data_IF_888584539964
#
_entry.id   IF_888584539964
#
_cell.length_a   1.000
_cell.length_b   1.000
_cell.length_c   1.000
_cell.angle_alpha   90.00
_cell.angle_beta   90.00
_cell.angle_gamma   90.00
#
_symmetry.space_group_name_H-M   'P 1'
#
loop_
_entity.id
_entity.type
_entity.pdbx_description
1 polymer ?
#
# COMPACT_ATOMS: atom_id res chain seq x y z
N UNK A 1 4.61 -0.34 -19.73
CA UNK A 1 5.54 0.16 -18.64
C UNK A 1 4.07 -0.66 -17.42
N UNK A 2 4.95 -1.91 -16.59
CA UNK A 2 3.43 -1.84 -15.88
C UNK A 2 3.90 -1.33 -14.27
N UNK A 3 2.84 -1.20 -13.57
CA UNK A 3 3.62 -0.15 -12.08
C UNK A 3 2.73 -1.88 -11.16
N UNK A 4 3.80 -1.50 -10.35
CA UNK A 4 3.81 -3.04 -8.79
C UNK A 4 3.55 -2.25 -7.78
N UNK A 5 2.66 -2.54 -6.88
CA UNK A 5 2.34 -2.41 -5.80
C UNK A 5 2.98 -3.50 -4.92
N UNK A 6 3.89 -3.59 -4.04
CA UNK A 6 3.90 -4.92 -2.91
C UNK A 6 4.14 -4.08 -1.70
N UNK A 7 3.12 -4.70 -0.91
CA UNK A 7 2.84 -4.29 0.48
C UNK A 7 3.71 -5.62 1.34
N UNK A 8 5.09 -4.62 2.35
CA UNK A 8 5.71 -6.23 3.13
C UNK A 8 5.23 -5.62 4.72
N UNK A 9 5.08 -6.58 5.85
CA UNK A 9 5.16 -6.51 6.99
C UNK A 9 6.61 -5.93 6.84
N UNK A 10 7.32 -5.07 7.94
CA UNK A 10 8.88 -4.77 8.32
C UNK A 10 9.31 -5.70 9.34
N UNK A 11 8.95 -5.98 10.45
CA UNK A 11 8.53 -6.81 11.22
C UNK A 11 8.86 -8.03 10.92
N UNK A 12 7.91 -8.78 10.38
CA UNK A 12 8.08 -9.90 10.17
C UNK A 12 8.45 -10.62 8.81
N UNK A 13 8.96 -9.42 8.00
CA UNK A 13 8.99 -9.36 6.45
C UNK A 13 8.34 -10.52 5.56
N UNK A 14 7.15 -10.18 6.05
CA UNK A 14 6.02 -10.81 5.52
C UNK A 14 5.12 -10.75 4.10
N UNK A 15 5.47 -10.43 2.95
CA UNK A 15 4.52 -9.76 1.90
C UNK A 15 3.38 -10.25 2.19
N UNK A 16 1.97 -8.36 2.25
CA UNK A 16 0.76 -8.53 2.36
C UNK A 16 0.22 -8.60 1.18
N UNK A 17 0.64 -7.77 0.25
CA UNK A 17 0.01 -7.86 -1.04
C UNK A 17 1.16 -7.87 -1.85
N UNK A 18 0.50 -8.12 -3.30
CA UNK A 18 1.65 -8.05 -4.12
C UNK A 18 0.52 -7.55 -5.83
N UNK A 19 0.50 -6.18 -6.33
CA UNK A 19 -0.57 -6.00 -7.21
C UNK A 19 0.03 -5.49 -8.81
N UNK A 20 -0.03 -6.03 -9.77
CA UNK A 20 0.46 -5.56 -10.76
C UNK A 20 -0.27 -5.31 -11.65
N UNK A 21 -0.61 -4.01 -12.21
CA UNK A 21 -1.64 -3.46 -13.27
C UNK A 21 -1.06 -2.50 -14.47
N UNK A 22 -1.31 -2.49 -15.42
CA UNK A 22 -0.91 -1.52 -16.18
C UNK A 22 -0.90 0.06 -16.18
N UNK A 23 -1.77 0.42 -15.12
CA UNK A 23 -1.47 1.53 -14.40
C UNK A 23 -2.09 1.21 -13.07
N UNK A 24 -1.27 2.20 -12.02
CA UNK A 24 -1.99 2.05 -10.25
C UNK A 24 -2.49 3.34 -9.81
N UNK A 25 -3.41 3.44 -10.06
CA UNK A 25 -4.08 4.61 -9.48
C UNK A 25 -4.41 4.80 -8.11
N UNK A 26 -4.13 5.50 -7.16
CA UNK A 26 -3.93 6.01 -6.20
C UNK A 26 -5.55 5.43 -5.02
N UNK A 27 -6.78 5.51 -5.76
CA UNK A 27 -7.63 4.62 -5.47
C UNK A 27 -7.55 2.84 -5.09
N UNK A 28 -7.09 2.37 -6.57
CA UNK A 28 -6.84 0.81 -6.19
C UNK A 28 -5.76 0.58 -4.68
N UNK A 29 -4.65 1.64 -4.84
CA UNK A 29 -3.95 1.03 -3.63
C UNK A 29 -4.32 1.41 -2.17
N UNK A 30 -5.25 2.36 -2.68
CA UNK A 30 -5.82 2.47 -1.06
C UNK A 30 -7.28 1.35 -0.45
N UNK A 31 -7.68 0.68 -1.46
CA UNK A 31 -8.43 -0.53 -1.83
C UNK A 31 -7.74 -1.92 -1.10
N UNK A 32 -6.81 -1.61 -1.60
CA UNK A 32 -5.30 -2.94 -0.90
C UNK A 32 -4.98 -2.82 -0.04
N UNK A 33 -4.57 -1.19 0.65
CA UNK A 33 -4.28 -1.16 1.56
C UNK A 33 -5.67 -1.07 2.97
N UNK A 34 -6.54 -0.58 2.36
CA UNK A 34 -8.17 -1.41 3.49
C UNK A 34 -8.17 -2.06 3.78
N UNK A 35 -7.97 -3.67 2.63
CA UNK A 35 -8.55 -4.57 3.18
C UNK A 35 -7.40 -5.36 3.88
N UNK A 36 -5.75 -4.72 3.71
CA UNK A 36 -5.01 -5.48 4.66
C UNK A 36 -5.41 -4.84 6.07
N UNK A 37 -5.33 -3.39 5.99
CA UNK A 37 -5.86 -3.01 7.43
C UNK A 37 -7.26 -3.73 8.31
N UNK A 38 -7.96 -4.18 6.99
CA UNK A 38 -9.26 -4.36 7.66
C UNK A 38 -9.18 -6.00 8.47
N UNK A 39 -7.83 -6.95 7.66
CA UNK A 39 -7.50 -8.46 8.04
C UNK A 39 -6.87 -8.09 9.49
N UNK A 40 -5.93 -6.93 9.33
CA UNK A 40 -4.80 -7.20 10.92
C UNK A 40 -4.83 -5.86 11.31
N UNK A 41 -5.92 -4.87 11.30
CA UNK A 41 -5.49 -3.41 11.99
C UNK A 41 -4.62 -2.61 11.44
N UNK A 42 -4.40 -1.38 12.08
CA UNK A 42 -3.51 -0.14 10.91
C UNK A 42 -2.46 -0.53 11.40
N UNK A 43 -0.89 -0.46 10.67
CA UNK A 43 0.11 -0.24 11.24
C UNK A 43 0.31 0.97 11.72
N UNK A 44 1.64 1.01 12.81
CA UNK A 44 2.01 2.19 13.53
C UNK A 44 2.86 2.85 12.86
N UNK A 45 3.08 2.19 12.05
CA UNK A 45 4.24 3.13 10.31
C UNK A 45 3.73 2.54 9.31
N UNK A 46 3.69 3.55 8.30
CA UNK A 46 3.87 3.02 7.24
C UNK A 46 5.01 3.92 6.19
N UNK A 47 5.74 2.94 5.78
CA UNK A 47 6.69 3.35 4.83
C UNK A 47 6.21 3.36 3.43
N UNK A 48 6.56 4.00 3.03
CA UNK A 48 6.46 4.03 1.11
C UNK A 48 7.36 4.50 0.39
N UNK A 49 7.91 3.49 -0.27
CA UNK A 49 9.54 4.13 -1.52
C UNK A 49 9.16 4.45 -2.75
N UNK A 50 7.85 4.83 -2.94
CA UNK A 50 7.25 5.91 -4.17
C UNK A 50 6.63 6.88 -3.10
N UNK A 51 7.13 8.37 -4.05
CA UNK A 51 7.28 9.57 -3.38
C UNK A 51 5.82 9.60 -3.10
N UNK A 52 5.86 10.77 -2.23
CA UNK A 52 4.50 11.31 -1.87
C UNK A 52 3.30 11.65 -2.73
N UNK A 53 4.07 11.35 -3.66
CA UNK A 53 2.60 11.69 -5.05
C UNK A 53 1.68 10.59 -5.67
N UNK A 54 2.05 9.42 -4.20
CA UNK A 54 1.18 8.35 -4.66
C UNK A 54 0.15 8.60 -3.31
N UNK A 55 -0.05 8.97 -2.01
CA UNK A 55 -0.92 8.26 -0.86
C UNK A 55 -0.80 9.74 0.24
N UNK A 56 0.31 10.65 -0.36
CA UNK A 56 -0.07 11.67 0.94
C UNK A 56 -1.41 12.55 1.25
N UNK A 57 -1.97 12.93 0.30
CA UNK A 57 -3.56 13.16 0.46
C UNK A 57 -4.77 12.47 0.99
N UNK A 58 -4.52 11.24 0.81
CA UNK A 58 -5.51 9.98 0.69
C UNK A 58 -5.75 9.52 2.54
N UNK A 59 -4.18 9.66 3.20
CA UNK A 59 -4.09 8.22 4.55
C UNK A 59 -4.59 9.54 5.47
N UNK A 60 -4.27 10.54 5.30
CA UNK A 60 -4.10 12.01 6.21
C UNK A 60 -5.24 12.41 7.31
N UNK A 61 -6.23 11.06 7.90
CA UNK A 61 -7.43 11.53 8.41
C UNK A 61 -6.68 11.04 9.36
#
# INVERSE_FOLDING_TARGET
MHDALICVDDYNRETLAIEIDLNLPTQHVIRVLDRIVANRGYPVMLRMDNGPEFISLALAK
#
